data_IF_213903463519
#
_entry.id   IF_213903463519
#
_cell.length_a   1.000
_cell.length_b   1.000
_cell.length_c   1.000
_cell.angle_alpha   90.00
_cell.angle_beta   90.00
_cell.angle_gamma   90.00
#
_symmetry.space_group_name_H-M   'P 1'
#
loop_
_entity.id
_entity.type
_entity.pdbx_description
1 polymer ?
#
# COMPACT_ATOMS: atom_id res chain seq x y z
N UNK A 1 6.12 -31.89 -5.25
CA UNK A 1 6.34 -30.64 -6.10
C UNK A 1 5.66 -30.53 -7.26
N UNK A 2 5.99 -31.38 -8.62
CA UNK A 2 5.32 -31.37 -9.84
C UNK A 2 3.90 -31.54 -9.75
N UNK A 3 3.47 -32.55 -8.52
CA UNK A 3 1.55 -32.42 -8.82
C UNK A 3 1.05 -31.18 -8.54
N UNK A 4 1.41 -30.06 -7.68
CA UNK A 4 0.78 -29.14 -7.56
C UNK A 4 0.91 -27.81 -8.50
N UNK A 5 1.58 -27.94 -10.16
CA UNK A 5 2.19 -27.17 -11.31
C UNK A 5 0.94 -27.68 -12.37
N UNK A 6 0.57 -29.14 -12.46
CA UNK A 6 0.09 -29.87 -13.40
C UNK A 6 -1.95 -29.20 -13.31
N UNK A 7 -1.97 -28.70 -12.14
CA UNK A 7 -3.45 -28.77 -12.22
C UNK A 7 -4.22 -27.15 -12.88
N UNK A 8 -3.06 -26.02 -12.69
CA UNK A 8 -3.56 -24.62 -13.14
C UNK A 8 -3.31 -24.54 -14.85
N UNK A 9 -2.14 -25.54 -15.26
CA UNK A 9 -2.05 -25.52 -16.50
C UNK A 9 -3.00 -26.59 -17.23
N UNK A 10 -3.74 -27.66 -17.01
CA UNK A 10 -4.73 -28.58 -17.23
C UNK A 10 -5.85 -27.62 -17.18
N UNK A 11 -6.37 -27.09 -16.27
CA UNK A 11 -7.61 -26.11 -16.15
C UNK A 11 -7.21 -24.60 -17.21
N UNK A 12 -6.38 -24.51 -17.37
CA UNK A 12 -6.31 -23.27 -18.59
C UNK A 12 -6.25 -23.47 -19.97
N UNK A 13 -5.47 -24.38 -20.12
CA UNK A 13 -5.72 -25.50 -21.49
C UNK A 13 -7.20 -25.80 -21.86
N UNK A 14 -7.73 -26.72 -20.82
CA UNK A 14 -8.98 -27.57 -20.69
C UNK A 14 -9.98 -25.55 -21.58
N UNK A 15 -9.97 -24.56 -21.03
CA UNK A 15 -10.82 -23.46 -21.16
C UNK A 15 -10.38 -23.18 -22.79
N UNK A 16 -9.19 -23.21 -23.29
CA UNK A 16 -8.58 -22.36 -24.31
C UNK A 16 -8.84 -23.08 -25.65
N UNK A 17 -8.37 -24.60 -25.53
CA UNK A 17 -8.71 -25.76 -26.67
C UNK A 17 -9.68 -25.73 -27.61
N UNK A 18 -11.18 -25.65 -26.57
CA UNK A 18 -12.43 -25.76 -27.35
C UNK A 18 -12.46 -24.90 -28.48
N UNK A 19 -12.01 -23.55 -27.82
CA UNK A 19 -12.25 -22.40 -28.89
C UNK A 19 -11.39 -22.07 -29.89
N UNK A 20 -10.04 -22.71 -29.78
CA UNK A 20 -8.66 -22.13 -30.25
C UNK A 20 -7.91 -22.93 -31.16
N UNK A 21 -8.40 -24.39 -30.86
CA UNK A 21 -7.85 -25.42 -31.71
C UNK A 21 -6.66 -26.54 -30.58
N UNK A 22 -6.47 -27.62 -30.31
CA UNK A 22 -5.19 -28.19 -29.48
C UNK A 22 -4.08 -27.89 -29.52
N UNK A 23 -3.74 -27.23 -30.62
CA UNK A 23 -2.17 -26.65 -30.55
C UNK A 23 -2.42 -25.22 -29.24
N UNK A 24 -3.37 -24.19 -29.64
CA UNK A 24 -3.34 -23.30 -28.78
C UNK A 24 -3.00 -23.61 -27.05
N UNK A 25 -4.42 -25.08 -26.84
CA UNK A 25 -4.19 -25.22 -25.31
C UNK A 25 -2.80 -25.56 -25.00
N UNK A 26 -2.06 -26.49 -25.79
CA UNK A 26 -0.91 -27.00 -25.66
C UNK A 26 -0.05 -25.62 -25.49
N UNK A 27 0.31 -24.68 -26.34
CA UNK A 27 0.70 -23.46 -25.92
C UNK A 27 0.69 -22.90 -25.01
N UNK A 28 -0.82 -22.66 -24.06
CA UNK A 28 -0.40 -22.26 -23.16
C UNK A 28 -0.38 -22.94 -22.15
N UNK A 29 -0.57 -24.04 -22.31
CA UNK A 29 0.70 -25.04 -20.56
C UNK A 29 1.31 -24.85 -20.45
N UNK A 30 2.62 -24.79 -21.92
CA UNK A 30 3.67 -24.41 -22.10
C UNK A 30 4.46 -22.80 -21.12
N UNK A 31 3.59 -21.95 -21.55
CA UNK A 31 3.50 -20.90 -20.57
C UNK A 31 3.57 -20.77 -19.25
N UNK A 32 2.12 -20.99 -19.00
CA UNK A 32 2.30 -21.20 -17.79
C UNK A 32 3.20 -22.24 -16.51
N UNK A 33 3.59 -23.26 -17.42
CA UNK A 33 4.81 -23.90 -16.72
C UNK A 33 5.96 -23.13 -16.35
N UNK A 34 6.94 -22.41 -17.66
CA UNK A 34 7.32 -21.50 -17.25
C UNK A 34 8.11 -20.17 -17.08
N UNK A 35 6.68 -19.56 -16.99
CA UNK A 35 6.64 -18.09 -16.38
C UNK A 35 7.03 -18.24 -14.98
N UNK A 36 6.52 -18.69 -14.62
CA UNK A 36 7.11 -18.98 -12.72
C UNK A 36 8.30 -18.97 -12.06
N UNK A 37 9.40 -20.17 -12.98
CA UNK A 37 10.48 -20.05 -12.91
C UNK A 37 11.45 -19.18 -13.14
N UNK A 38 10.69 -18.20 -14.09
CA UNK A 38 12.03 -17.55 -14.78
C UNK A 38 11.59 -16.36 -13.89
N UNK A 39 10.57 -15.73 -13.47
CA UNK A 39 9.82 -14.44 -12.71
C UNK A 39 10.56 -14.47 -11.36
N UNK A 40 10.86 -16.10 -10.85
CA UNK A 40 11.89 -16.27 -9.62
C UNK A 40 12.94 -16.49 -9.73
N UNK A 41 13.72 -16.89 -11.12
CA UNK A 41 15.25 -16.75 -11.61
C UNK A 41 15.75 -15.37 -11.07
N UNK A 42 14.66 -14.59 -12.22
CA UNK A 42 15.17 -12.95 -11.94
C UNK A 42 15.37 -12.49 -11.08
N UNK A 43 13.76 -12.70 -9.68
CA UNK A 43 14.05 -11.77 -8.86
C UNK A 43 15.67 -12.29 -8.09
N UNK A 44 15.66 -13.95 -8.24
CA UNK A 44 16.68 -13.79 -7.17
C UNK A 44 17.84 -13.45 -7.59
N UNK A 45 17.90 -13.02 -9.04
CA UNK A 45 19.39 -12.76 -9.25
C UNK A 45 19.22 -11.14 -9.20
N UNK A 46 18.26 -10.60 -9.65
CA UNK A 46 18.04 -8.90 -8.43
C UNK A 46 18.40 -8.55 -7.04
N UNK A 47 18.04 -9.66 -6.19
CA UNK A 47 18.59 -9.73 -4.77
C UNK A 47 19.99 -10.36 -4.53
N UNK A 48 20.98 -11.33 -5.25
CA UNK A 48 21.91 -11.30 -5.68
C UNK A 48 22.93 -10.45 -5.91
N UNK A 49 22.50 -9.87 -7.09
CA UNK A 49 23.47 -8.81 -7.76
C UNK A 49 23.21 -7.75 -6.63
N UNK A 50 22.21 -7.24 -5.26
CA UNK A 50 22.71 -6.32 -4.58
C UNK A 50 22.96 -6.70 -3.22
N UNK A 51 23.59 -7.85 -2.73
CA UNK A 51 24.12 -8.87 -2.12
C UNK A 51 25.94 -8.63 -2.26
N UNK A 52 26.71 -8.35 -3.43
CA UNK A 52 27.81 -8.62 -4.05
C UNK A 52 28.57 -8.11 -3.09
N UNK A 53 28.35 -6.97 -2.29
CA UNK A 53 29.14 -5.75 -1.94
C UNK A 53 29.78 -5.66 -0.32
N UNK A 54 29.91 -6.96 0.55
CA UNK A 54 30.16 -7.00 1.83
C UNK A 54 31.06 -8.49 2.29
N UNK A 55 32.19 -8.02 2.71
CA UNK A 55 33.56 -8.40 3.14
C UNK A 55 32.73 -8.81 4.31
N UNK A 56 33.24 -10.08 5.04
CA UNK A 56 33.13 -10.11 6.64
C UNK A 56 33.93 -9.76 7.69
N UNK A 57 33.59 -9.42 8.56
CA UNK A 57 34.25 -9.02 9.72
C UNK A 57 33.68 -10.80 10.84
N UNK A 58 35.19 -11.82 10.76
CA UNK A 58 35.33 -12.03 12.01
C UNK A 58 34.49 -12.06 13.59
N UNK A 59 34.21 -12.95 13.93
CA UNK A 59 33.62 -13.82 14.83
C UNK A 59 34.47 -13.77 16.46
N UNK A 60 34.12 -13.26 17.13
CA UNK A 60 34.36 -12.90 18.94
C UNK A 60 33.35 -12.85 19.86
N UNK A 61 33.17 -14.03 20.19
CA UNK A 61 32.24 -14.27 21.71
C UNK A 61 32.47 -13.43 23.02
N UNK A 62 31.82 -13.79 23.78
CA UNK A 62 31.08 -12.69 24.64
C UNK A 62 31.38 -12.59 26.18
N UNK A 63 31.11 -11.55 26.67
CA UNK A 63 30.80 -12.04 28.60
C UNK A 63 29.31 -11.60 28.63
N UNK A 64 28.78 -12.35 29.19
CA UNK A 64 28.35 -11.91 30.90
C UNK A 64 26.78 -11.09 30.78
N UNK A 65 26.00 -11.38 31.27
CA UNK A 65 24.80 -10.97 31.82
C UNK A 65 25.04 -10.27 33.15
N UNK A 66 24.11 -8.90 33.07
CA UNK A 66 23.92 -8.70 34.60
C UNK A 66 22.46 -8.36 34.32
N UNK A 67 21.46 -8.92 35.35
CA UNK A 67 19.88 -8.25 35.93
C UNK A 67 19.03 -7.05 35.08
N UNK A 68 17.95 -7.82 34.95
CA UNK A 68 16.72 -7.50 35.47
C UNK A 68 15.89 -6.33 35.28
N UNK A 69 15.12 -5.89 34.21
CA UNK A 69 14.51 -4.57 34.14
C UNK A 69 13.35 -4.80 33.11
N UNK A 70 12.53 -5.78 33.63
CA UNK A 70 11.17 -5.72 32.73
C UNK A 70 10.73 -4.22 32.77
N UNK A 71 10.95 -3.69 32.06
CA UNK A 71 10.31 -2.06 31.95
C UNK A 71 9.15 -3.04 30.56
N UNK A 72 7.94 -3.14 31.45
CA UNK A 72 6.56 -2.69 30.66
C UNK A 72 6.59 -1.64 29.35
N UNK A 73 6.23 -1.95 28.44
CA UNK A 73 5.84 -0.70 27.72
C UNK A 73 5.52 0.26 28.50
N UNK A 74 5.75 1.30 28.99
CA UNK A 74 4.87 2.27 29.33
C UNK A 74 4.02 2.66 28.23
N UNK A 75 2.62 3.22 27.88
CA UNK A 75 1.76 3.64 27.05
C UNK A 75 2.51 4.99 26.41
N UNK A 76 3.76 5.30 25.47
CA UNK A 76 4.43 6.53 25.53
C UNK A 76 2.78 6.66 24.60
N UNK A 77 2.20 8.02 25.28
CA UNK A 77 1.23 9.03 24.34
C UNK A 77 1.73 9.03 22.66
N UNK A 78 0.58 8.73 22.05
CA UNK A 78 0.40 9.11 20.55
C UNK A 78 0.94 10.65 20.50
N UNK A 79 1.78 11.25 21.23
CA UNK A 79 1.95 12.81 20.79
C UNK A 79 2.71 13.67 19.76
N UNK A 80 2.92 12.74 18.87
CA UNK A 80 3.19 13.02 17.37
C UNK A 80 2.03 14.53 17.44
N UNK A 81 2.64 16.02 16.89
CA UNK A 81 1.33 16.52 16.76
C UNK A 81 0.85 15.90 15.27
N UNK A 82 -0.34 16.05 15.19
CA UNK A 82 -1.44 16.15 14.31
C UNK A 82 -0.90 17.25 12.82
N UNK A 83 -1.32 16.56 11.75
CA UNK A 83 -0.53 16.61 10.47
C UNK A 83 -1.53 18.03 10.21
N UNK A 84 -1.06 19.10 9.76
CA UNK A 84 -2.16 20.36 9.86
C UNK A 84 -2.99 19.94 8.49
N UNK A 85 -4.21 20.36 8.85
CA UNK A 85 -5.45 20.47 7.97
C UNK A 85 -4.98 21.77 7.11
N UNK A 86 -4.47 21.69 5.74
CA UNK A 86 -4.78 22.58 4.83
C UNK A 86 -5.83 22.76 4.26
N UNK A 87 -6.17 24.17 3.79
CA UNK A 87 -7.47 24.81 2.46
C UNK A 87 -6.70 25.06 1.05
N UNK A 88 -7.07 23.98 0.44
CA UNK A 88 -6.76 24.65 -1.15
C UNK A 88 -7.88 25.71 -1.87
N UNK A 89 -8.09 25.77 -2.77
CA UNK A 89 -9.10 26.29 -3.99
C UNK A 89 -10.36 25.48 -3.46
N UNK A 90 -9.68 24.09 -4.13
CA UNK A 90 -11.10 23.34 -4.30
C UNK A 90 -11.56 21.55 -3.22
N UNK A 91 -10.40 21.82 -2.79
CA UNK A 91 -10.42 20.71 -1.80
C UNK A 91 -9.47 21.41 0.23
N UNK A 92 -10.20 20.52 1.01
CA UNK A 92 -9.18 20.22 2.59
C UNK A 92 -8.55 19.46 1.87
N UNK A 93 -7.01 19.60 2.44
CA UNK A 93 -5.93 18.50 2.40
C UNK A 93 -4.73 18.54 3.49
N UNK A 94 -4.47 17.01 3.53
CA UNK A 94 -2.98 16.96 4.54
C UNK A 94 -1.88 16.07 4.03
N UNK A 95 -0.79 16.76 4.00
CA UNK A 95 0.02 15.79 3.14
C UNK A 95 1.01 15.29 4.23
N UNK A 96 1.31 13.78 3.97
CA UNK A 96 1.42 12.34 5.31
C UNK A 96 3.03 12.30 4.20
N UNK A 97 3.88 12.38 4.93
CA UNK A 97 4.69 10.88 5.31
C UNK A 97 4.68 9.97 5.62
N UNK A 98 4.61 8.83 4.98
CA UNK A 98 4.33 7.50 5.12
C UNK A 98 5.38 6.57 5.60
N UNK A 99 6.71 6.81 5.67
CA UNK A 99 7.78 6.71 6.23
C UNK A 99 8.62 7.96 6.10
N UNK A 100 9.79 7.98 7.01
CA UNK A 100 10.53 8.97 7.60
C UNK A 100 11.61 8.50 6.83
N UNK A 101 12.00 7.39 6.28
CA UNK A 101 13.13 6.83 5.89
C UNK A 101 13.81 7.48 3.93
N UNK A 102 14.84 7.26 3.54
CA UNK A 102 15.06 6.85 2.54
C UNK A 102 14.63 6.44 1.39
N UNK A 103 13.69 5.13 1.24
CA UNK A 103 12.98 5.00 0.82
C UNK A 103 11.38 5.74 0.45
N UNK A 104 11.46 6.54 1.19
CA UNK A 104 9.92 7.00 1.26
C UNK A 104 9.59 7.53 0.06
N UNK A 105 9.66 7.66 -0.72
CA UNK A 105 9.13 8.32 -2.48
C UNK A 105 8.34 6.76 -3.35
N UNK A 106 9.76 5.49 -2.70
CA UNK A 106 9.02 4.28 -3.53
C UNK A 106 7.99 3.99 -2.82
N UNK A 107 7.60 4.02 -1.81
CA UNK A 107 6.91 3.63 -0.29
C UNK A 107 5.48 4.27 -0.85
N UNK A 108 5.33 5.95 -0.74
CA UNK A 108 4.84 6.89 -0.95
C UNK A 108 3.87 6.46 -2.73
N UNK A 109 4.98 6.54 -3.82
CA UNK A 109 4.34 5.72 -4.84
C UNK A 109 3.83 4.73 -4.85
N UNK A 110 4.36 3.87 -4.63
CA UNK A 110 3.76 2.33 -4.25
C UNK A 110 2.42 2.30 -3.62
N UNK A 111 2.22 2.94 -2.12
CA UNK A 111 0.73 3.36 -1.61
C UNK A 111 -0.25 4.02 -2.88
N UNK A 112 0.18 4.66 -3.28
CA UNK A 112 -1.17 5.41 -4.35
C UNK A 112 -0.77 4.51 -5.57
N UNK A 113 -0.03 4.74 -6.11
CA UNK A 113 -0.34 3.35 -7.57
C UNK A 113 -1.56 2.22 -7.54
N UNK A 114 -0.65 1.46 -5.98
CA UNK A 114 -1.62 0.15 -5.27
C UNK A 114 -3.14 0.95 -4.90
N UNK A 115 -3.15 1.48 -4.18
CA UNK A 115 -4.63 2.04 -3.59
C UNK A 115 -5.46 2.69 -4.94
N UNK A 116 -5.10 3.21 -5.93
CA UNK A 116 -5.83 3.68 -6.97
C UNK A 116 -6.08 2.47 -8.02
N UNK A 117 -5.29 1.44 -7.93
CA UNK A 117 -5.57 0.29 -8.60
C UNK A 117 -6.78 -0.45 -7.72
N UNK A 118 -6.78 -0.66 -6.45
CA UNK A 118 -7.27 -1.40 -5.70
C UNK A 118 -8.96 -0.81 -5.47
N UNK A 119 -8.88 0.58 -5.38
CA UNK A 119 -10.06 1.49 -5.57
C UNK A 119 -11.16 1.60 -6.47
N UNK A 120 -10.24 1.95 -7.97
CA UNK A 120 -10.75 1.52 -9.14
C UNK A 120 -11.06 -0.04 -9.52
N UNK A 121 -11.10 -1.25 -8.77
CA UNK A 121 -11.86 -2.21 -8.72
C UNK A 121 -12.96 -2.38 -8.62
N UNK A 122 -13.51 -1.53 -7.50
CA UNK A 122 -14.54 -1.44 -6.89
C UNK A 122 -15.58 0.10 -6.69
N UNK A 123 -15.25 0.47 -7.68
CA UNK A 123 -15.97 2.11 -7.64
C UNK A 123 -15.22 2.81 -8.44
N UNK A 124 -15.95 4.14 -9.24
CA UNK A 124 -15.34 4.74 -9.87
C UNK A 124 -14.32 5.71 -10.11
N UNK A 125 -13.55 5.44 -9.99
CA UNK A 125 -11.83 6.63 -9.98
C UNK A 125 -12.16 7.35 -11.49
N UNK A 126 -11.55 8.98 -11.49
CA UNK A 126 -11.24 9.57 -11.64
C UNK A 126 -10.25 9.92 -12.40
N UNK A 127 -8.84 10.04 -13.14
CA UNK A 127 -7.77 10.32 -12.60
C UNK A 127 -7.12 11.78 -13.24
N UNK A 128 -6.72 12.25 -13.12
CA UNK A 128 -6.26 13.81 -13.25
C UNK A 128 -4.72 13.90 -13.13
N UNK A 129 -3.80 14.78 -14.25
CA UNK A 129 -3.06 15.48 -13.31
C UNK A 129 -3.20 17.11 -12.94
N UNK A 130 -1.96 17.70 -12.42
CA UNK A 130 -1.73 18.77 -12.05
C UNK A 130 -2.79 19.75 -13.66
N UNK A 131 -3.68 20.51 -12.67
CA UNK A 131 -4.67 21.88 -13.10
C UNK A 131 -5.96 20.48 -13.95
N UNK A 132 -6.07 19.87 -14.19
CA UNK A 132 -6.91 18.72 -14.32
C UNK A 132 -8.37 19.42 -13.46
N UNK A 133 -9.56 18.73 -13.32
CA UNK A 133 -10.65 18.81 -13.04
C UNK A 133 -10.89 17.81 -11.73
N UNK A 134 -9.55 16.48 -11.52
CA UNK A 134 -9.18 15.85 -11.04
C UNK A 134 -8.96 15.94 -9.63
N UNK A 135 -7.75 16.88 -10.27
CA UNK A 135 -6.69 17.30 -9.53
C UNK A 135 -7.50 18.65 -8.74
N UNK A 136 -7.70 18.16 -7.42
CA UNK A 136 -8.61 19.24 -6.28
C UNK A 136 -7.55 19.95 -5.39
N UNK A 137 -6.43 19.46 -5.45
CA UNK A 137 -5.08 19.77 -5.04
C UNK A 137 -4.37 20.43 -6.02
N UNK A 138 -3.93 21.83 -6.06
CA UNK A 138 -2.97 22.41 -7.19
C UNK A 138 -1.48 22.36 -6.57
N UNK A 139 -0.57 22.01 -7.29
CA UNK A 139 1.08 22.59 -7.28
C UNK A 139 1.12 23.67 -6.48
N UNK A 140 0.60 24.77 -6.51
CA UNK A 140 0.19 25.73 -6.03
C UNK A 140 0.20 26.19 -4.30
N UNK A 141 -1.31 25.27 -4.19
CA UNK A 141 -1.63 24.85 -3.00
C UNK A 141 -0.73 23.73 -1.90
N UNK A 142 0.36 22.97 -2.66
CA UNK A 142 1.56 22.70 -1.91
C UNK A 142 2.39 23.48 -1.52
N UNK A 143 2.74 24.38 -2.32
CA UNK A 143 3.76 25.31 -1.89
C UNK A 143 4.01 25.38 -0.19
N UNK A 144 5.12 24.92 0.30
CA UNK A 144 5.45 25.49 1.88
C UNK A 144 4.55 26.61 2.11
N UNK A 145 3.81 26.64 3.08
CA UNK A 145 3.84 27.98 4.13
C UNK A 145 4.47 28.08 4.97
N UNK A 146 6.13 29.14 4.40
CA UNK A 146 7.08 29.11 5.28
C UNK A 146 8.11 28.64 5.46
N UNK A 147 9.15 28.71 6.08
CA UNK A 147 10.58 27.84 5.58
C UNK A 147 10.67 26.84 6.75
N UNK A 148 10.76 25.89 5.92
CA UNK A 148 11.30 23.78 6.91
C UNK A 148 10.08 23.03 6.72
N UNK A 149 10.43 22.57 4.93
CA UNK A 149 9.96 21.03 5.13
C UNK A 149 10.39 21.15 3.69
N UNK A 150 11.85 20.73 3.70
CA UNK A 150 12.28 20.09 2.24
C UNK A 150 11.85 18.56 1.78
N UNK A 151 10.77 17.95 1.75
CA UNK A 151 9.67 16.94 1.30
C UNK A 151 9.56 17.52 0.06
N UNK A 152 10.24 16.60 -0.92
CA UNK A 152 10.00 16.54 -2.73
C UNK A 152 8.57 16.08 -2.67
N UNK A 153 7.96 16.85 -4.28
CA UNK A 153 6.55 16.47 -4.06
C UNK A 153 6.67 15.13 -4.28
N UNK A 154 6.96 13.81 -4.55
CA UNK A 154 6.71 12.80 -4.85
C UNK A 154 7.19 11.73 -3.80
N UNK A 155 7.71 12.49 -2.32
CA UNK A 155 7.69 11.75 -1.08
C UNK A 155 6.50 12.31 0.01
N UNK A 156 6.08 12.86 -0.27
CA UNK A 156 4.49 13.16 0.17
C UNK A 156 2.99 12.83 0.06
N UNK A 157 2.34 11.97 0.37
CA UNK A 157 1.35 11.37 0.05
C UNK A 157 0.45 12.28 0.29
N UNK A 158 -0.33 13.34 -0.57
CA UNK A 158 -1.87 13.99 -0.59
C UNK A 158 -2.67 13.47 -0.30
N UNK A 159 -3.82 13.61 0.66
CA UNK A 159 -5.05 13.11 1.02
C UNK A 159 -5.85 14.35 0.89
N UNK A 160 -7.03 14.24 0.18
CA UNK A 160 -7.95 15.72 0.14
C UNK A 160 -9.30 14.68 0.30
N UNK A 161 -10.50 16.01 0.38
CA UNK A 161 -11.79 16.12 0.27
C UNK A 161 -12.14 17.13 -0.52
N UNK A 162 -12.79 16.99 -1.22
CA UNK A 162 -13.49 18.16 -1.74
C UNK A 162 -14.15 19.16 -1.06
N UNK A 163 -14.21 20.75 -1.24
CA UNK A 163 -14.43 21.57 -0.31
C UNK A 163 -16.48 21.27 -0.86
N UNK A 164 -16.91 20.97 -1.73
CA UNK A 164 -18.45 20.78 -1.86
C UNK A 164 -18.65 19.70 -1.24
N UNK A 165 -17.51 18.64 -0.19
CA UNK A 165 -17.74 16.99 0.03
C UNK A 165 -18.16 15.92 -1.00
N UNK A 166 -18.03 15.85 -2.30
CA UNK A 166 -18.76 15.26 -3.28
C UNK A 166 -17.22 14.05 -3.75
N UNK A 167 -16.22 14.39 -3.38
CA UNK A 167 -15.00 13.93 -3.65
C UNK A 167 -13.52 13.54 -2.74
N UNK A 168 -13.30 12.50 -2.53
CA UNK A 168 -12.18 12.27 -2.37
C UNK A 168 -10.98 11.82 -2.79
N UNK A 169 -9.57 11.86 -2.30
CA UNK A 169 -8.85 11.12 -3.35
C UNK A 169 -7.57 11.60 -2.73
N UNK A 170 -6.61 11.25 -3.46
CA UNK A 170 -5.20 11.16 -3.41
C UNK A 170 -4.28 12.08 -4.42
N UNK A 171 -3.34 12.34 -3.87
CA UNK A 171 -2.18 12.98 -4.57
C UNK A 171 -0.45 12.54 -4.76
N UNK A 172 0.06 11.88 -5.72
CA UNK A 172 1.82 12.12 -5.09
C UNK A 172 2.17 12.93 -6.32
N UNK A 173 2.89 13.85 -6.40
CA UNK A 173 3.48 14.82 -7.40
C UNK A 173 2.44 14.94 -8.16
N UNK A 174 2.52 15.25 -9.36
CA UNK A 174 1.90 15.80 -10.19
C UNK A 174 0.53 14.94 -10.54
N UNK A 175 0.75 13.71 -10.47
CA UNK A 175 -0.73 12.82 -10.33
C UNK A 175 -1.54 12.57 -9.18
N UNK A 176 -2.70 12.76 -9.70
CA UNK A 176 -4.06 12.53 -9.24
C UNK A 176 -5.28 12.02 -9.18
N UNK A 177 -5.82 10.94 -8.47
CA UNK A 177 -7.35 10.86 -8.31
C UNK A 177 -8.07 10.64 -7.29
N UNK A 178 -9.85 10.62 -7.40
CA UNK A 178 -10.76 10.92 -6.89
C UNK A 178 -11.56 10.11 -7.03
N UNK A 179 -12.46 9.76 -6.31
CA UNK A 179 -13.92 8.84 -6.38
C UNK A 179 -14.51 9.19 -5.34
N UNK A 180 -16.18 8.74 -4.83
CA UNK A 180 -16.95 9.67 -4.68
C UNK A 180 -16.62 9.69 -3.07
N UNK A 181 -16.72 10.64 -2.22
CA UNK A 181 -16.93 10.93 -0.64
C UNK A 181 -17.79 9.83 -0.02
N UNK A 182 -16.84 8.77 0.87
CA UNK A 182 -18.38 8.15 1.26
C UNK A 182 -17.91 6.08 0.56
N UNK A 183 -17.38 6.28 -0.75
CA UNK A 183 -17.46 4.93 -0.97
C UNK A 183 -16.44 3.72 0.13
N UNK A 184 -15.32 4.24 0.31
CA UNK A 184 -14.43 3.59 1.31
C UNK A 184 -15.50 4.01 2.74
N UNK A 185 -15.52 2.68 3.42
CA UNK A 185 -15.74 2.79 5.22
C UNK A 185 -15.27 2.69 6.05
N UNK A 186 -14.34 1.68 5.90
CA UNK A 186 -13.14 1.52 6.50
C UNK A 186 -11.51 1.36 6.05
N UNK A 187 -10.44 1.38 6.98
CA UNK A 187 -9.01 1.38 6.59
C UNK A 187 -8.65 0.35 7.74
N UNK A 188 -7.90 -0.31 7.20
CA UNK A 188 -7.07 -1.26 8.45
C UNK A 188 -5.31 -0.97 7.54
N UNK A 189 -4.39 -1.09 8.57
CA UNK A 189 -2.66 -0.97 8.59
C UNK A 189 -3.17 -2.72 9.31
N UNK A 190 -2.41 -3.53 8.68
CA UNK A 190 -1.81 -4.93 9.10
C UNK A 190 -0.40 -4.95 9.20
N UNK A 191 0.11 -5.18 10.51
CA UNK A 191 1.74 -5.29 10.77
C UNK A 191 1.31 -6.94 10.21
N UNK A 192 2.46 -7.12 9.59
CA UNK A 192 2.30 -8.54 9.57
C UNK A 192 4.37 -8.74 9.88
N UNK A 193 4.44 -9.57 11.10
CA UNK A 193 5.39 -9.48 12.12
C UNK A 193 6.47 -10.55 11.31
N UNK A 194 7.34 -10.47 11.34
CA UNK A 194 8.35 -11.64 10.65
C UNK A 194 9.04 -12.57 11.55
N UNK A 195 8.81 -13.92 10.97
CA UNK A 195 8.88 -15.10 11.59
C UNK A 195 9.83 -15.52 10.98
N UNK A 196 9.85 -15.65 9.75
CA UNK A 196 11.18 -16.51 8.71
C UNK A 196 11.64 -15.30 7.54
N UNK A 197 10.88 -14.03 7.01
CA UNK A 197 11.29 -13.36 6.04
C UNK A 197 10.81 -11.54 6.95
N UNK A 198 11.50 -11.03 6.43
CA UNK A 198 11.23 -9.35 6.61
C UNK A 198 10.29 -8.86 7.34
N UNK A 199 8.94 -9.59 7.03
CA UNK A 199 7.58 -9.18 7.56
C UNK A 199 7.36 -7.83 6.35
N UNK A 200 6.59 -7.07 7.05
CA UNK A 200 5.61 -5.71 6.34
C UNK A 200 4.58 -5.32 7.09
N UNK A 201 3.98 -4.77 5.76
CA UNK A 201 2.73 -3.94 5.91
C UNK A 201 1.60 -4.69 4.87
N UNK A 202 0.39 -4.30 5.31
CA UNK A 202 -0.74 -4.82 4.09
C UNK A 202 -1.73 -3.65 4.48
N UNK A 203 -1.90 -2.81 3.57
CA UNK A 203 -3.63 -1.88 4.02
C UNK A 203 -4.75 -2.82 3.06
N UNK A 204 -6.14 -2.26 3.84
CA UNK A 204 -7.13 -3.39 3.68
C UNK A 204 -7.99 -1.96 3.53
N UNK A 205 -8.63 -1.47 2.15
CA UNK A 205 -10.20 -0.63 2.37
C UNK A 205 -11.09 -1.83 2.44
N UNK A 206 -12.15 -1.37 2.86
CA UNK A 206 -14.04 -1.83 2.68
C UNK A 206 -14.38 -1.05 1.87
N UNK A 207 -15.43 -1.05 1.52
CA UNK A 207 -16.48 -0.89 0.28
C UNK A 207 -17.87 -1.20 0.69
N UNK A 208 -19.20 -0.52 0.69
CA UNK A 208 -20.09 -0.72 0.51
C UNK A 208 -20.51 -0.75 -1.10
N UNK A 209 -20.75 -1.95 -1.52
CA UNK A 209 -21.03 -1.75 -2.51
C UNK A 209 -22.68 -2.22 -3.21
N UNK A 210 -23.33 -1.47 -3.71
CA UNK A 210 -25.21 -2.14 -4.04
C UNK A 210 -25.02 -3.53 -4.70
N UNK A 211 -25.44 -4.42 -3.81
CA UNK A 211 -25.75 -5.76 -4.41
C UNK A 211 -26.18 -5.68 -6.12
N UNK A 212 -25.46 -6.25 -6.63
CA UNK A 212 -26.21 -6.50 -8.41
C UNK A 212 -27.56 -7.16 -8.83
N UNK A 213 -27.67 -8.05 -7.71
CA UNK A 213 -28.40 -9.14 -8.07
C UNK A 213 -29.69 -8.84 -6.40
N UNK A 214 -29.77 -8.14 -5.24
CA UNK A 214 -30.65 -8.09 -4.53
C UNK A 214 -31.03 -6.90 -4.85
N UNK A 215 -32.95 -6.52 -3.91
CA UNK A 215 -33.28 -5.42 -3.84
C UNK A 215 -33.10 -4.59 -2.70
N UNK A 216 -32.38 -4.51 -1.54
CA UNK A 216 -32.07 -4.11 -0.56
C UNK A 216 -31.06 -4.32 0.36
N UNK A 217 -29.79 -4.94 -0.57
CA UNK A 217 -28.68 -5.14 0.66
C UNK A 217 -27.20 -4.67 -0.11
N UNK A 218 -26.97 -3.96 0.83
CA UNK A 218 -24.92 -3.43 0.53
C UNK A 218 -24.36 -4.44 0.94
N UNK A 219 -23.30 -5.46 -0.20
CA UNK A 219 -22.18 -5.84 0.59
C UNK A 219 -21.05 -5.56 0.97
N UNK A 220 -20.94 -5.95 1.83
CA UNK A 220 -19.65 -5.36 2.53
C UNK A 220 -18.22 -6.03 1.41
N UNK A 221 -17.65 -5.05 0.63
CA UNK A 221 -16.21 -5.92 0.21
C UNK A 221 -15.14 -5.39 0.99
N UNK A 222 -14.01 -6.11 0.89
CA UNK A 222 -12.63 -5.56 1.39
C UNK A 222 -11.54 -6.24 0.54
N UNK A 223 -10.48 -4.97 0.16
CA UNK A 223 -9.70 -5.74 -0.55
C UNK A 223 -8.34 -5.00 0.33
N UNK A 224 -7.13 -5.21 -0.25
CA UNK A 224 -5.67 -5.28 0.17
C UNK A 224 -4.82 -5.19 -0.46
N UNK A 225 -3.72 -4.47 -0.28
CA UNK A 225 -2.34 -4.78 -1.00
C UNK A 225 -1.49 -4.74 -0.17
N UNK A 226 0.12 -5.23 -0.51
CA UNK A 226 1.18 -4.98 0.43
C UNK A 226 1.97 -3.70 0.17
N UNK A 227 2.33 -3.19 1.23
CA UNK A 227 3.31 -1.88 1.43
C UNK A 227 4.60 -2.36 0.33
N UNK A 228 5.45 -1.79 0.08
CA UNK A 228 6.96 -1.68 -0.46
C UNK A 228 7.67 -1.61 0.47
N UNK A 229 7.56 -1.50 1.88
CA UNK A 229 8.64 -1.66 3.12
C UNK A 229 8.47 -2.78 3.94
N UNK A 230 9.58 -3.44 4.43
CA UNK A 230 9.88 -4.48 5.04
C UNK A 230 9.68 -3.42 6.51
N UNK A 231 9.08 -5.35 7.25
CA UNK A 231 8.56 -4.59 8.90
C UNK A 231 10.18 -3.60 9.74
N UNK A 232 9.50 -2.58 10.56
CA UNK A 232 10.66 -2.11 11.52
C UNK A 232 9.24 -1.06 12.69
N UNK A 233 9.81 -1.52 13.82
CA UNK A 233 9.03 -0.50 14.71
C UNK A 233 8.73 0.76 14.44
N UNK A 234 9.79 1.59 13.76
CA UNK A 234 10.35 2.99 13.56
C UNK A 234 8.96 3.52 12.71
N UNK A 235 8.98 2.65 11.31
CA UNK A 235 8.31 2.53 9.99
C UNK A 235 6.72 2.12 10.27
N UNK A 236 7.00 0.81 11.48
CA UNK A 236 5.15 1.06 11.90
C UNK A 236 4.91 1.98 13.01
N UNK A 237 5.45 2.75 13.69
CA UNK A 237 4.73 3.89 14.07
C UNK A 237 4.55 5.59 13.41
N UNK A 238 5.04 5.43 12.30
CA UNK A 238 4.60 6.33 11.11
C UNK A 238 3.84 6.16 10.05
N UNK A 239 3.87 4.56 9.83
CA UNK A 239 2.71 4.42 8.71
C UNK A 239 1.25 4.42 9.74
N UNK A 240 1.17 3.80 10.98
CA UNK A 240 -0.38 4.04 12.14
C UNK A 240 -0.53 5.18 11.95
N UNK A 241 0.37 6.14 12.46
CA UNK A 241 -0.11 7.97 12.64
C UNK A 241 -0.29 8.22 11.03
N UNK A 242 0.28 7.68 9.85
CA UNK A 242 -0.37 8.18 8.34
C UNK A 242 -1.91 7.75 7.94
N UNK A 243 -1.71 6.06 8.14
CA UNK A 243 -3.09 5.83 8.14
C UNK A 243 -4.18 6.29 8.86
N UNK A 244 -3.96 6.44 9.87
CA UNK A 244 -4.92 7.37 11.06
C UNK A 244 -5.36 8.77 10.35
N UNK A 245 -4.51 9.00 9.97
CA UNK A 245 -4.44 10.92 9.21
C UNK A 245 -5.56 10.55 8.19
N UNK A 246 -5.24 9.39 7.00
CA UNK A 246 -5.86 8.84 6.53
C UNK A 246 -7.12 8.91 6.50
N UNK A 247 -7.13 7.71 7.58
CA UNK A 247 -9.17 7.47 8.04
C UNK A 247 -9.64 8.64 8.23
N UNK A 248 -8.89 9.41 9.44
CA UNK A 248 -9.81 11.13 9.33
C UNK A 248 -10.45 11.85 8.47
N UNK A 249 -9.01 12.06 7.21
CA UNK A 249 -9.61 12.86 6.46
C UNK A 249 -10.90 12.08 5.68
N UNK A 250 -10.54 10.96 5.20
CA UNK A 250 -12.04 10.11 4.77
C UNK A 250 -13.22 10.12 5.66
N UNK A 251 -13.28 10.58 6.71
CA UNK A 251 -14.28 10.22 7.75
C UNK A 251 -14.95 8.31 8.02
N UNK A 252 -13.45 7.76 7.98
CA UNK A 252 -13.89 6.53 7.87
C UNK A 252 -13.18 5.38 9.46
N UNK A 253 -13.49 4.69 9.56
CA UNK A 253 -13.22 3.92 11.06
C UNK A 253 -11.37 3.15 10.56
N UNK A 254 -11.05 3.39 11.35
CA UNK A 254 -9.05 2.74 11.52
C UNK A 254 -8.94 1.99 12.07
N UNK A 255 -8.43 0.48 12.47
CA UNK A 255 -8.06 -0.56 13.11
C UNK A 255 -6.73 -1.10 12.44
N UNK A 256 -6.02 -1.24 13.70
CA UNK A 256 -4.81 -1.96 13.19
C UNK A 256 -4.69 -3.31 13.94
N UNK A 257 -4.17 -4.00 12.69
CA UNK A 257 -4.33 -5.51 13.18
C UNK A 257 -2.77 -6.44 13.41
N UNK A 258 -2.42 -7.42 13.95
CA UNK A 258 -1.20 -7.85 13.69
C UNK A 258 -1.37 -9.31 13.48
N UNK A 259 -0.17 -9.83 12.16
CA UNK A 259 -0.31 -11.00 11.93
C UNK A 259 1.02 -11.42 11.96
N UNK A 260 0.94 -13.20 12.31
CA UNK A 260 2.33 -13.62 12.56
C UNK A 260 2.82 -14.33 10.82
N UNK A 261 3.49 -14.53 9.89
CA UNK A 261 3.88 -15.42 9.18
C UNK A 261 3.79 -16.93 9.40
N UNK A 262 2.95 -17.55 9.08
CA UNK A 262 3.09 -18.91 9.64
C UNK A 262 4.14 -20.00 9.06
#
# INVERSE_FOLDING_TARGET
MWILLVFPAAYAASRVAPHYGVLAGLATAAVTMVTPPVLLAWAIAWVNRRRGGVEPPVMTAPPVRADGLEDKPADESDDAPDVPLRYGERARFKQLVLIADAVRSDVTRSFYDKAKRTIAAYVDVETGRDGSGAAMVSAADLAPEGVLSVALPDDALTVFVSSDGAWSGFRVGDDSFRFRHGAITRLRLTQVIPVRWKGGYMVTFWFDVPNRDGKDDYGSFSTWFYLAADYSDRRTRTLTHACREIASMLDVAFDIDETADD
#
